data_IF_978352911479
#
_entry.id   IF_978352911479
#
_cell.length_a   1.000
_cell.length_b   1.000
_cell.length_c   1.000
_cell.angle_alpha   90.00
_cell.angle_beta   90.00
_cell.angle_gamma   90.00
#
_symmetry.space_group_name_H-M   'P 1'
#
loop_
_entity.id
_entity.type
_entity.pdbx_description
1 polymer ?
#
# COMPACT_ATOMS: atom_id res chain seq x y z
N UNK A 1 -6.57 14.33 -6.49
CA UNK A 1 -6.00 13.90 -7.38
C UNK A 1 -5.48 12.79 -6.73
N UNK A 2 -5.86 11.46 -7.77
CA UNK A 2 -4.76 10.19 -7.09
C UNK A 2 -4.01 9.79 -8.71
N UNK A 3 -2.91 9.70 -9.10
CA UNK A 3 -2.33 9.55 -9.84
C UNK A 3 -2.33 8.26 -10.17
N UNK A 4 -2.24 6.96 -11.49
CA UNK A 4 -2.41 5.85 -11.37
C UNK A 4 -0.86 5.58 -12.06
N UNK A 5 -0.04 4.45 -11.31
CA UNK A 5 1.19 3.84 -11.69
C UNK A 5 0.80 2.73 -12.53
N UNK A 6 0.58 2.82 -13.81
CA UNK A 6 0.54 1.90 -14.82
C UNK A 6 1.56 0.64 -14.35
N UNK A 7 1.05 -1.14 -15.15
CA UNK A 7 1.77 -2.02 -14.98
C UNK A 7 2.89 -2.04 -14.11
N UNK A 8 2.16 -1.81 -12.58
CA UNK A 8 3.42 -2.21 -11.82
C UNK A 8 4.40 -3.31 -11.45
N UNK A 9 3.86 -4.04 -12.20
CA UNK A 9 4.21 -5.74 -12.06
C UNK A 9 5.22 -5.63 -12.64
N UNK A 10 5.36 -5.08 -13.76
CA UNK A 10 6.24 -4.74 -15.34
C UNK A 10 7.89 -3.94 -14.65
N UNK A 11 7.68 -3.21 -13.65
CA UNK A 11 8.99 -1.91 -13.27
C UNK A 11 9.39 -2.96 -11.84
N UNK A 12 10.57 -2.53 -11.88
CA UNK A 12 11.55 -2.89 -10.60
C UNK A 12 11.19 -2.05 -9.46
N UNK A 13 11.46 -1.76 -8.24
CA UNK A 13 11.32 -1.24 -7.49
C UNK A 13 11.89 0.59 -7.27
N UNK A 14 12.91 0.47 -7.81
CA UNK A 14 14.11 1.74 -8.09
C UNK A 14 13.30 2.29 -9.26
N UNK A 15 12.45 1.76 -9.68
CA UNK A 15 11.76 2.29 -11.24
C UNK A 15 10.51 2.96 -10.69
N UNK A 16 9.84 2.04 -10.22
CA UNK A 16 8.29 2.12 -9.39
C UNK A 16 8.50 3.38 -8.10
N UNK A 17 9.27 3.48 -7.63
CA UNK A 17 10.11 4.75 -6.58
C UNK A 17 10.44 5.88 -7.69
N UNK A 18 10.75 6.10 -8.80
CA UNK A 18 11.16 7.05 -9.21
C UNK A 18 9.75 7.78 -10.01
N UNK A 19 8.75 6.59 -10.93
CA UNK A 19 7.47 6.94 -11.40
C UNK A 19 6.20 7.35 -10.46
N UNK A 20 6.19 6.92 -9.16
CA UNK A 20 5.61 7.39 -7.93
C UNK A 20 5.37 8.88 -7.55
N UNK A 21 7.42 9.03 -7.78
CA UNK A 21 7.83 10.45 -7.40
C UNK A 21 6.97 11.65 -8.44
N UNK A 22 7.48 11.01 -10.06
CA UNK A 22 7.59 11.57 -10.70
C UNK A 22 5.59 11.71 -11.18
N UNK A 23 4.91 11.45 -10.72
CA UNK A 23 3.30 11.12 -10.85
C UNK A 23 3.17 11.95 -9.81
N UNK A 24 3.41 11.62 -8.62
CA UNK A 24 2.93 12.87 -7.28
C UNK A 24 3.51 13.89 -7.55
N UNK A 25 4.42 14.71 -8.18
CA UNK A 25 4.99 15.91 -9.10
C UNK A 25 3.46 16.77 -10.05
N UNK A 26 3.33 15.67 -11.19
CA UNK A 26 2.43 15.86 -11.80
C UNK A 26 0.82 15.83 -11.55
N UNK A 27 0.65 15.43 -10.37
CA UNK A 27 -0.71 15.59 -9.86
C UNK A 27 -0.67 17.13 -9.08
N UNK A 28 0.43 17.08 -7.74
CA UNK A 28 0.66 18.72 -7.28
C UNK A 28 0.45 19.44 -8.32
N UNK A 29 1.05 19.92 -9.12
CA UNK A 29 1.72 20.40 -10.32
C UNK A 29 0.37 21.12 -11.10
N UNK A 30 -0.87 19.78 -11.44
CA UNK A 30 -1.64 19.88 -12.28
C UNK A 30 -1.76 19.33 -13.58
N UNK A 31 -0.44 19.06 -13.52
CA UNK A 31 0.02 18.48 -15.17
C UNK A 31 -0.35 17.04 -15.81
N UNK A 32 -0.93 16.59 -14.23
CA UNK A 32 -1.28 14.74 -14.53
C UNK A 32 -2.09 14.84 -15.70
N UNK A 33 -1.90 14.03 -16.90
CA UNK A 33 -3.04 13.29 -17.87
C UNK A 33 -4.37 13.06 -17.36
N UNK A 34 -4.76 13.18 -18.31
CA UNK A 34 -6.27 11.96 -17.99
C UNK A 34 -6.07 10.50 -17.60
N UNK A 35 -5.15 10.35 -18.58
CA UNK A 35 -5.23 8.66 -18.97
C UNK A 35 -3.77 8.49 -17.30
N UNK A 36 -3.19 9.30 -17.05
CA UNK A 36 -2.22 9.31 -15.38
C UNK A 36 -3.70 9.26 -14.07
N UNK A 37 -4.79 9.40 -14.49
CA UNK A 37 -5.67 9.83 -13.22
C UNK A 37 -7.05 8.87 -13.50
N UNK A 38 -7.04 7.68 -14.50
CA UNK A 38 -7.95 7.08 -15.07
C UNK A 38 -7.28 5.46 -14.84
N UNK A 39 -8.32 4.72 -14.73
CA UNK A 39 -7.70 3.02 -14.85
C UNK A 39 -7.09 2.16 -13.82
N UNK A 40 -7.29 2.78 -12.62
CA UNK A 40 -6.68 2.03 -11.67
C UNK A 40 -7.26 0.65 -11.13
N UNK A 41 -6.89 -0.58 -10.83
CA UNK A 41 -7.38 -1.32 -10.00
C UNK A 41 -7.22 -1.75 -9.07
N UNK A 42 -6.43 -1.12 -8.76
CA UNK A 42 -6.18 -0.83 -6.55
C UNK A 42 -5.88 0.10 -6.00
N UNK A 43 -6.10 0.37 -5.18
CA UNK A 43 -6.06 1.57 -4.50
C UNK A 43 -5.13 1.53 -3.35
N UNK A 44 -3.68 2.39 -3.38
CA UNK A 44 -2.82 2.85 -1.74
C UNK A 44 -2.96 3.65 -1.74
N UNK A 45 -3.50 3.78 -0.38
CA UNK A 45 -3.72 5.33 0.73
C UNK A 45 -2.58 5.06 1.76
N UNK A 46 -2.11 6.64 2.18
CA UNK A 46 -1.27 6.78 3.12
C UNK A 46 -1.66 8.86 3.47
N UNK A 47 -1.71 9.05 4.58
CA UNK A 47 -1.63 10.26 4.96
C UNK A 47 -0.19 10.54 5.41
N UNK A 48 1.01 10.06 5.97
CA UNK A 48 2.08 9.67 6.02
C UNK A 48 2.18 10.00 7.30
N UNK A 49 3.18 10.60 8.38
CA UNK A 49 3.19 11.29 9.01
C UNK A 49 2.29 11.92 9.82
N UNK A 50 1.23 12.38 9.25
CA UNK A 50 0.09 12.64 9.96
C UNK A 50 -0.75 11.54 9.72
N UNK A 51 -1.09 10.89 9.61
CA UNK A 51 -2.13 9.20 9.39
C UNK A 51 -1.88 9.05 10.91
N UNK A 52 -3.57 8.40 10.94
CA UNK A 52 -3.72 7.52 12.42
C UNK A 52 -2.74 6.28 12.07
N UNK A 53 -3.24 5.64 13.53
CA UNK A 53 -2.42 3.93 13.76
C UNK A 53 -3.65 3.16 12.98
N UNK A 54 -4.83 3.61 12.79
CA UNK A 54 -5.71 2.79 11.72
C UNK A 54 -6.71 3.14 10.92
N UNK A 55 -7.34 3.24 9.74
CA UNK A 55 -7.60 4.30 8.89
C UNK A 55 -9.10 3.37 8.42
N UNK A 56 -10.40 3.58 7.82
CA UNK A 56 -10.92 2.90 7.11
C UNK A 56 -11.52 3.80 5.81
N UNK A 57 -10.18 2.91 4.51
CA UNK A 57 -10.38 3.60 3.31
C UNK A 57 -11.86 3.02 2.72
N UNK A 58 -12.34 4.32 2.16
CA UNK A 58 -13.08 3.29 0.80
C UNK A 58 -13.04 3.29 -0.53
N UNK A 59 -13.26 2.16 -0.90
CA UNK A 59 -13.27 1.90 -2.03
C UNK A 59 -13.14 2.67 -3.37
N UNK A 60 -12.77 2.71 -4.25
CA UNK A 60 -12.92 3.61 -5.30
C UNK A 60 -13.22 3.00 -6.39
N UNK A 61 -14.42 3.29 -6.41
CA UNK A 61 -15.22 2.13 -7.45
C UNK A 61 -14.59 2.86 -8.98
N UNK A 62 -14.31 1.41 -9.93
CA UNK A 62 -14.79 -0.23 -10.37
C UNK A 62 -14.06 -0.90 -9.15
N UNK A 63 -12.94 -0.39 -8.63
CA UNK A 63 -12.29 -1.38 -7.71
C UNK A 63 -12.53 -2.08 -7.07
N UNK A 64 -11.92 -3.35 -6.51
CA UNK A 64 -12.61 -4.50 -5.71
C UNK A 64 -11.75 -4.26 -4.42
N UNK A 65 -10.74 -3.33 -4.57
CA UNK A 65 -9.87 -3.23 -2.90
C UNK A 65 -9.08 -1.87 -3.01
N UNK A 66 -8.40 -1.71 -1.75
CA UNK A 66 -8.07 -0.74 -0.61
C UNK A 66 -6.99 -1.18 0.38
N UNK A 67 -5.68 -0.23 -0.16
CA UNK A 67 -5.17 -0.70 0.98
C UNK A 67 -4.30 0.23 1.62
N UNK A 68 -4.75 0.92 3.08
CA UNK A 68 -4.49 1.90 3.64
C UNK A 68 -3.35 1.82 4.31
N UNK A 69 -2.08 2.81 3.90
CA UNK A 69 -0.70 2.28 5.07
C UNK A 69 -0.39 3.47 5.94
N UNK A 70 -1.02 3.11 7.15
CA UNK A 70 -1.04 3.70 8.30
C UNK A 70 0.81 4.63 9.23
N UNK A 71 0.63 5.23 9.79
CA UNK A 71 1.93 6.07 10.59
C UNK A 71 2.36 4.75 10.95
N UNK A 72 3.64 5.20 11.04
CA UNK A 72 5.01 4.14 11.32
C UNK A 72 5.08 4.72 13.02
N UNK A 73 4.56 4.08 14.41
CA UNK A 73 4.99 4.28 15.33
C UNK A 73 5.82 2.98 16.11
N UNK A 74 6.94 3.54 16.80
CA UNK A 74 8.06 2.95 18.05
C UNK A 74 6.90 2.55 18.66
N UNK A 75 6.71 0.73 18.78
CA UNK A 75 6.28 -0.01 20.12
C UNK A 75 6.90 -1.01 20.80
N UNK A 76 6.65 -1.11 22.10
CA UNK A 76 7.26 -2.58 22.59
C UNK A 76 7.10 -3.99 22.16
N UNK A 77 7.57 -4.35 21.67
CA UNK A 77 7.61 -5.76 21.14
C UNK A 77 8.11 -7.16 22.30
N UNK A 78 7.90 -8.25 22.15
CA UNK A 78 8.99 -9.42 23.19
C UNK A 78 9.70 -10.34 21.94
N UNK A 79 10.98 -10.33 21.68
CA UNK A 79 11.69 -11.09 21.29
C UNK A 79 13.19 -11.84 21.93
N UNK A 80 12.71 -12.74 21.88
CA UNK A 80 13.76 -13.55 22.65
C UNK A 80 13.57 -13.71 23.88
N UNK A 81 11.98 -13.28 24.62
CA UNK A 81 11.82 -13.01 26.10
C UNK A 81 11.90 -11.87 26.72
N UNK A 82 12.44 -10.62 25.82
CA UNK A 82 12.90 -9.23 26.31
C UNK A 82 12.02 -8.79 25.31
N UNK A 83 11.66 -7.47 26.28
CA UNK A 83 11.35 -6.38 25.83
C UNK A 83 11.79 -5.28 25.11
N UNK A 84 11.66 -5.41 23.58
CA UNK A 84 12.68 -4.70 22.40
C UNK A 84 11.57 -3.50 21.97
N UNK A 85 11.94 -2.06 21.59
CA UNK A 85 11.43 -1.12 20.81
C UNK A 85 11.51 -1.69 19.21
N UNK A 86 10.30 -1.44 18.92
CA UNK A 86 9.90 -1.86 17.19
C UNK A 86 9.31 -1.26 16.45
N UNK A 87 9.50 -0.33 15.24
CA UNK A 87 9.04 0.26 14.59
C UNK A 87 7.88 -0.89 13.97
N UNK A 88 6.89 -0.66 14.32
CA UNK A 88 5.38 -0.97 13.71
C UNK A 88 4.65 -0.19 12.86
N UNK A 89 3.73 -0.79 11.50
CA UNK A 89 2.72 0.13 11.27
C UNK A 89 1.06 -1.09 10.96
N UNK A 90 -0.21 -0.20 11.22
CA UNK A 90 -0.69 -1.42 10.57
C UNK A 90 -0.57 -1.08 8.87
N UNK A 91 -1.41 -2.44 8.29
CA UNK A 91 -2.05 -2.16 7.13
C UNK A 91 -3.47 -2.01 7.61
N UNK A 92 -4.38 -0.97 7.07
CA UNK A 92 -6.09 -1.29 6.76
C UNK A 92 -6.82 -1.67 5.68
N UNK A 93 -7.61 -2.57 5.00
CA UNK A 93 -8.15 -2.82 4.28
C UNK A 93 -9.71 -2.30 3.94
N UNK A 94 -10.19 -1.89 2.78
CA UNK A 94 -11.75 -2.54 2.18
C UNK A 94 -11.70 -3.29 1.18
N UNK A 95 -12.63 -4.26 1.06
CA UNK A 95 -12.90 -5.19 0.08
C UNK A 95 -14.18 -5.34 -0.79
N UNK A 96 -14.54 -5.66 -1.52
CA UNK A 96 -16.02 -5.46 -1.86
C UNK A 96 -16.36 -7.19 -1.77
N UNK A 97 -17.12 -7.20 -0.61
CA UNK A 97 -17.21 -8.73 0.08
C UNK A 97 -18.10 -9.51 -1.58
N UNK A 98 -19.10 -9.14 -2.02
CA UNK A 98 -19.35 -9.38 -3.61
C UNK A 98 -18.49 -9.73 -4.30
N UNK A 99 -17.36 -9.88 -4.47
CA UNK A 99 -16.27 -10.42 -4.87
C UNK A 99 -14.85 -10.96 -4.19
N UNK A 100 -14.60 -10.43 -3.28
CA UNK A 100 -13.38 -11.16 -2.25
C UNK A 100 -14.27 -11.69 -1.01
N UNK A 101 -14.09 -12.70 -0.61
CA UNK A 101 -14.42 -13.20 0.26
C UNK A 101 -13.35 -13.00 1.89
N UNK A 102 -13.35 -13.32 3.18
CA UNK A 102 -12.78 -12.86 3.83
C UNK A 102 -11.49 -13.76 4.13
N UNK A 103 -11.46 -14.80 3.94
CA UNK A 103 -10.28 -15.77 3.49
C UNK A 103 -9.45 -15.07 2.41
N UNK A 104 -9.55 -15.01 1.66
CA UNK A 104 -8.89 -14.11 0.13
C UNK A 104 -7.96 -12.98 0.38
N UNK A 105 -9.43 -12.06 0.92
CA UNK A 105 -8.48 -10.85 1.48
C UNK A 105 -7.94 -10.86 2.36
N UNK A 106 -7.89 -11.93 3.49
CA UNK A 106 -6.53 -11.98 4.82
C UNK A 106 -5.26 -13.19 4.13
N UNK A 107 -5.47 -13.37 3.30
CA UNK A 107 -4.13 -14.19 2.67
C UNK A 107 -3.55 -13.25 2.15
N UNK A 108 -4.47 -12.60 1.07
CA UNK A 108 -3.92 -11.36 0.56
C UNK A 108 -2.92 -10.59 1.63
N UNK A 109 -3.61 -9.64 2.70
CA UNK A 109 -3.03 -8.95 3.61
C UNK A 109 -1.54 -9.57 4.09
N UNK A 110 -1.82 -10.75 4.42
CA UNK A 110 -0.57 -11.32 5.43
C UNK A 110 0.20 -11.92 3.80
N UNK A 111 0.28 -11.93 2.76
CA UNK A 111 1.38 -11.95 1.81
C UNK A 111 2.06 -10.36 1.85
N UNK A 112 1.36 -9.42 1.57
CA UNK A 112 1.84 -8.16 1.89
C UNK A 112 2.83 -8.09 3.07
N UNK A 113 1.99 -8.43 3.92
CA UNK A 113 3.21 -8.44 5.40
C UNK A 113 4.60 -9.01 5.36
N UNK A 114 4.15 -10.67 4.46
CA UNK A 114 5.61 -11.44 4.60
C UNK A 114 6.50 -10.55 3.86
N UNK A 115 5.71 -10.02 2.85
CA UNK A 115 6.99 -9.48 1.85
C UNK A 115 8.02 -7.98 2.45
N UNK A 116 7.07 -7.35 2.84
CA UNK A 116 7.49 -6.47 3.44
C UNK A 116 8.46 -6.55 5.06
N UNK A 117 7.93 -7.30 5.72
CA UNK A 117 8.61 -7.87 7.18
C UNK A 117 10.10 -8.63 6.34
N UNK A 118 10.39 -9.40 5.70
CA UNK A 118 11.22 -9.94 4.67
C UNK A 118 11.49 -9.67 3.43
N UNK A 119 11.91 -8.53 2.77
CA UNK A 119 12.03 -7.38 1.94
C UNK A 119 13.42 -8.28 0.70
N UNK A 120 13.83 -9.12 1.20
CA UNK A 120 14.72 -10.20 0.40
C UNK A 120 13.86 -10.58 -0.68
N UNK A 121 12.77 -11.59 0.11
CA UNK A 121 11.66 -12.23 -1.26
C UNK A 121 11.20 -11.58 -2.58
N UNK A 122 10.76 -9.98 -2.14
CA UNK A 122 10.31 -9.54 -3.69
C UNK A 122 11.40 -9.66 -4.68
N UNK A 123 12.46 -9.62 -4.24
CA UNK A 123 13.51 -9.74 -5.93
C UNK A 123 13.83 -11.70 -5.49
N UNK A 124 13.60 -12.54 -5.22
CA UNK A 124 13.15 -13.80 -5.18
C UNK A 124 12.19 -14.58 -6.00
N UNK A 125 11.09 -13.99 -5.39
CA UNK A 125 9.95 -14.17 -6.01
C UNK A 125 9.45 -13.45 -7.51
N UNK A 126 10.46 -12.80 -8.24
CA UNK A 126 10.22 -12.04 -9.28
C UNK A 126 10.13 -12.56 -10.12
#
# INVERSE_FOLDING_TARGET
MVPVLRNAEARDLWATAAEVARLAEAARSGRATRDELSGSTITITSLGPRGGIVTTPIINAPEVAIVGVNRIVERPAIRGGMVVPRLSMNLSSSFDHRIVDGYTAAEFIQRIRSLLETPARIFMEA
#
